data_IF_056257460577
#
_entry.id   IF_056257460577
#
_cell.length_a   1.000
_cell.length_b   1.000
_cell.length_c   1.000
_cell.angle_alpha   90.00
_cell.angle_beta   90.00
_cell.angle_gamma   90.00
#
_symmetry.space_group_name_H-M   'P 1'
#
loop_
_entity.id
_entity.type
_entity.pdbx_description
1 polymer ?
#
# COMPACT_ATOMS: atom_id res chain seq x y z
N UNK A 1 4.66 8.38 -24.76
CA UNK A 1 3.43 7.61 -24.54
C UNK A 1 2.86 8.13 -25.74
N UNK A 2 1.82 7.12 -26.57
CA UNK A 2 1.03 7.24 -27.81
C UNK A 2 0.12 8.84 -27.42
N UNK A 3 0.63 9.45 -28.63
CA UNK A 3 -1.03 10.53 -27.87
C UNK A 3 -1.53 10.50 -28.02
N UNK A 4 -2.40 9.57 -28.51
CA UNK A 4 -3.98 8.97 -28.23
C UNK A 4 -4.39 8.23 -26.90
N UNK A 5 -3.45 8.32 -25.90
CA UNK A 5 -4.49 7.48 -24.85
C UNK A 5 -4.44 8.46 -24.09
N UNK A 6 -5.91 8.98 -23.70
CA UNK A 6 -6.03 9.25 -22.76
C UNK A 6 -6.07 10.26 -21.39
N UNK A 7 -4.94 11.66 -20.99
CA UNK A 7 -5.29 11.40 -19.68
C UNK A 7 -5.81 12.07 -18.74
N UNK A 8 -6.06 10.80 -17.19
CA UNK A 8 -7.28 11.30 -16.51
C UNK A 8 -6.44 12.32 -15.41
N UNK A 9 -7.22 13.15 -15.06
CA UNK A 9 -7.13 14.41 -13.77
C UNK A 9 -6.52 13.69 -12.36
N UNK A 10 -5.77 13.50 -11.71
CA UNK A 10 -5.98 13.10 -10.71
C UNK A 10 -6.09 13.31 -9.39
N UNK A 11 -6.81 14.81 -10.12
CA UNK A 11 -7.60 15.03 -8.81
C UNK A 11 -9.20 15.48 -8.52
N UNK A 12 -9.72 14.86 -9.89
CA UNK A 12 -11.47 15.20 -10.19
C UNK A 12 -11.55 13.96 -11.26
N UNK A 13 -10.46 13.14 -11.60
CA UNK A 13 -10.78 12.14 -12.38
C UNK A 13 -11.38 12.58 -13.89
N UNK A 14 -11.55 13.62 -14.39
CA UNK A 14 -11.39 14.29 -15.60
C UNK A 14 -10.70 14.00 -16.90
N UNK A 15 -11.07 13.53 -17.76
CA UNK A 15 -10.19 13.75 -19.12
C UNK A 15 -9.40 15.30 -19.14
N UNK A 16 -7.80 14.84 -19.54
CA UNK A 16 -7.32 16.22 -19.26
C UNK A 16 -7.05 16.26 -21.11
N UNK A 17 -6.64 17.50 -21.53
CA UNK A 17 -6.53 18.13 -22.57
C UNK A 17 -4.96 18.71 -22.87
N UNK A 18 -4.73 18.21 -24.01
CA UNK A 18 -2.89 18.87 -24.37
C UNK A 18 -3.05 19.60 -24.38
N UNK A 19 -2.19 21.14 -23.62
CA UNK A 19 -2.15 22.17 -23.64
C UNK A 19 -1.16 22.88 -24.59
N UNK A 20 -0.01 22.34 -23.95
CA UNK A 20 1.41 22.33 -24.74
C UNK A 20 2.27 21.51 -25.41
N UNK A 21 2.66 21.13 -26.19
CA UNK A 21 3.34 19.52 -26.50
C UNK A 21 4.93 20.11 -26.27
N UNK A 22 5.68 19.67 -26.45
CA UNK A 22 6.99 19.80 -26.94
C UNK A 22 7.59 20.98 -26.11
N UNK A 23 7.09 21.54 -25.11
CA UNK A 23 7.52 22.80 -24.46
C UNK A 23 8.91 22.53 -23.64
N UNK A 24 9.85 23.60 -23.85
CA UNK A 24 11.17 23.34 -23.09
C UNK A 24 10.97 24.39 -21.72
N UNK A 25 11.02 23.78 -20.51
CA UNK A 25 11.15 23.95 -19.26
C UNK A 25 13.00 24.14 -18.98
N UNK A 26 13.09 25.49 -18.62
CA UNK A 26 14.59 25.60 -17.91
C UNK A 26 14.23 25.16 -16.50
N UNK A 27 15.08 24.24 -15.81
CA UNK A 27 15.40 23.58 -15.02
C UNK A 27 15.70 24.68 -14.13
N UNK A 28 16.91 25.65 -14.27
CA UNK A 28 17.59 26.63 -13.77
C UNK A 28 17.33 27.85 -14.27
N UNK A 29 17.87 29.00 -13.06
CA UNK A 29 17.44 30.58 -13.24
C UNK A 29 18.26 31.44 -13.47
N UNK A 30 19.56 30.88 -13.83
CA UNK A 30 20.84 31.86 -14.16
C UNK A 30 22.22 32.00 -14.83
N UNK A 31 22.03 32.13 -15.89
CA UNK A 31 23.52 32.75 -16.75
C UNK A 31 24.62 31.72 -16.35
N UNK A 32 25.16 31.34 -17.85
CA UNK A 32 26.06 30.78 -18.76
C UNK A 32 26.88 29.50 -18.27
N UNK A 33 26.54 28.54 -19.31
CA UNK A 33 27.12 27.49 -19.64
C UNK A 33 26.60 26.48 -19.37
N UNK A 34 24.94 26.00 -19.17
CA UNK A 34 23.85 24.55 -19.43
C UNK A 34 23.28 24.74 -19.68
N UNK A 35 22.88 23.77 -20.82
CA UNK A 35 21.69 24.12 -21.27
C UNK A 35 20.54 22.77 -20.36
N UNK A 36 20.40 23.33 -19.09
CA UNK A 36 19.69 22.29 -18.43
C UNK A 36 18.15 22.59 -18.62
N UNK A 37 17.36 21.85 -19.78
CA UNK A 37 16.24 22.02 -20.21
C UNK A 37 15.64 20.81 -19.84
N UNK A 38 14.33 20.35 -19.95
CA UNK A 38 13.80 19.48 -19.86
C UNK A 38 12.70 19.64 -21.61
N UNK A 39 12.10 18.59 -21.83
CA UNK A 39 11.09 18.86 -23.15
C UNK A 39 9.87 18.02 -22.49
N UNK A 40 9.10 19.17 -21.90
CA UNK A 40 7.26 18.51 -21.99
C UNK A 40 5.99 18.72 -22.42
N UNK A 41 5.49 17.49 -22.71
CA UNK A 41 3.88 17.48 -22.22
C UNK A 41 3.24 18.69 -21.78
N UNK A 42 2.58 19.59 -21.90
CA UNK A 42 1.63 20.29 -20.79
C UNK A 42 0.19 19.83 -20.69
N UNK A 43 -0.61 19.36 -19.96
CA UNK A 43 -1.85 18.80 -19.71
C UNK A 43 -2.53 19.67 -18.66
N UNK A 44 -4.17 20.33 -19.16
CA UNK A 44 -4.79 21.12 -18.17
C UNK A 44 -5.67 20.40 -18.21
N UNK A 45 -6.34 20.23 -17.12
CA UNK A 45 -7.68 19.78 -16.67
C UNK A 45 -8.70 21.25 -16.78
N UNK A 46 -9.98 20.76 -18.08
CA UNK A 46 -10.87 22.12 -18.22
C UNK A 46 -11.75 21.86 -16.57
N UNK A 47 -11.75 20.80 -15.98
CA UNK A 47 -12.50 21.41 -14.68
C UNK A 47 -12.06 21.85 -13.53
N UNK A 48 -10.72 21.73 -13.35
CA UNK A 48 -10.35 22.15 -11.93
C UNK A 48 -9.14 22.76 -11.92
N UNK A 49 -8.90 22.94 -13.17
CA UNK A 49 -7.58 23.89 -13.50
C UNK A 49 -6.04 23.12 -13.22
N UNK A 50 -6.05 21.78 -13.12
CA UNK A 50 -4.70 20.83 -12.78
C UNK A 50 -4.06 21.09 -13.67
N UNK A 51 -2.62 21.06 -13.63
CA UNK A 51 -1.63 20.86 -14.69
C UNK A 51 -1.21 19.08 -14.82
N UNK A 52 -0.49 18.43 -15.22
CA UNK A 52 0.35 17.51 -15.16
C UNK A 52 1.37 17.62 -16.48
N UNK A 53 2.59 17.63 -15.93
CA UNK A 53 3.77 17.60 -16.71
C UNK A 53 4.32 16.00 -17.53
N UNK A 54 4.41 16.16 -18.52
CA UNK A 54 4.59 14.43 -19.29
C UNK A 54 6.26 14.49 -19.92
N UNK A 55 6.89 13.79 -19.73
CA UNK A 55 8.18 13.70 -20.82
C UNK A 55 7.94 13.18 -22.14
N UNK A 56 8.20 14.69 -22.96
CA UNK A 56 7.82 14.32 -24.18
C UNK A 56 8.61 13.06 -24.97
N UNK A 57 8.02 12.16 -25.64
CA UNK A 57 8.63 10.91 -26.65
C UNK A 57 8.54 9.81 -25.21
N UNK A 58 8.19 10.20 -24.05
CA UNK A 58 9.09 8.67 -23.10
C UNK A 58 7.84 7.79 -23.05
N UNK A 59 8.69 6.97 -23.45
CA UNK A 59 7.25 5.54 -23.45
C UNK A 59 7.98 4.73 -22.28
N UNK A 60 7.17 4.38 -20.98
CA UNK A 60 7.69 3.78 -20.18
C UNK A 60 7.85 2.06 -20.30
N UNK A 61 8.82 1.73 -20.11
CA UNK A 61 9.34 0.12 -20.51
C UNK A 61 8.29 -0.75 -19.65
N UNK A 62 7.84 -1.16 -20.61
CA UNK A 62 6.74 -2.28 -19.36
C UNK A 62 7.86 -2.50 -18.56
N UNK A 63 7.61 -2.65 -17.10
CA UNK A 63 7.85 -3.41 -15.97
C UNK A 63 8.21 -4.96 -16.05
N UNK A 64 9.54 -5.63 -16.53
CA UNK A 64 8.74 -6.88 -17.08
C UNK A 64 9.08 -7.31 -15.80
N UNK A 65 7.99 -7.91 -15.33
CA UNK A 65 7.40 -8.98 -14.02
C UNK A 65 8.74 -9.73 -14.17
N UNK A 66 9.69 -9.96 -13.63
CA UNK A 66 10.91 -10.52 -13.74
C UNK A 66 10.00 -11.68 -12.50
N UNK A 67 10.09 -13.10 -13.00
CA UNK A 67 9.30 -14.34 -12.40
C UNK A 67 10.19 -14.35 -11.04
N UNK A 68 9.82 -13.76 -9.77
CA UNK A 68 10.45 -14.05 -8.37
C UNK A 68 10.47 -15.66 -8.30
N UNK A 69 12.30 -15.41 -8.39
CA UNK A 69 12.34 -17.26 -8.45
C UNK A 69 12.00 -17.08 -7.21
N UNK A 70 11.40 -18.65 -7.02
CA UNK A 70 10.71 -19.41 -5.96
C UNK A 70 11.80 -19.05 -4.48
N UNK A 71 11.42 -18.74 -3.50
CA UNK A 71 12.65 -18.77 -2.23
C UNK A 71 12.75 -20.29 -2.20
N UNK A 72 13.80 -20.50 -2.04
CA UNK A 72 14.20 -21.75 -1.23
C UNK A 72 12.99 -22.52 0.10
N UNK A 73 13.02 -23.62 -0.67
CA UNK A 73 11.82 -24.48 0.42
C UNK A 73 12.38 -25.18 1.35
N UNK A 74 13.77 -24.82 1.44
CA UNK A 74 14.65 -25.43 2.81
C UNK A 74 15.09 -24.48 4.00
N UNK A 75 14.23 -23.39 3.96
CA UNK A 75 14.40 -22.57 5.04
C UNK A 75 13.98 -23.58 6.15
N UNK A 76 15.07 -23.76 7.04
CA UNK A 76 14.87 -24.24 8.30
C UNK A 76 14.45 -22.96 9.45
N UNK A 77 12.92 -22.78 9.53
CA UNK A 77 12.28 -22.00 9.85
C UNK A 77 12.05 -22.25 11.42
N UNK A 78 12.19 -23.40 12.00
CA UNK A 78 12.52 -23.64 13.25
C UNK A 78 13.10 -22.79 14.11
N UNK A 79 14.46 -22.45 13.75
CA UNK A 79 15.06 -21.25 14.20
C UNK A 79 14.90 -20.17 14.61
N UNK A 80 13.30 -19.80 13.84
CA UNK A 80 13.38 -18.55 14.09
C UNK A 80 11.93 -18.54 14.87
N UNK A 81 11.04 -19.03 15.42
CA UNK A 81 9.68 -19.50 16.02
C UNK A 81 9.43 -20.64 16.83
N UNK A 82 9.58 -20.29 18.09
CA UNK A 82 9.68 -21.37 19.18
C UNK A 82 7.81 -20.83 19.58
N UNK A 83 6.94 -22.05 19.36
CA UNK A 83 5.66 -22.24 19.68
C UNK A 83 5.37 -21.87 20.94
N UNK A 84 4.50 -20.99 21.57
CA UNK A 84 3.82 -21.01 22.94
C UNK A 84 3.50 -22.36 23.11
N UNK A 85 3.36 -22.55 24.35
CA UNK A 85 3.31 -24.01 25.23
C UNK A 85 1.99 -24.16 25.56
N UNK A 86 0.89 -23.08 25.85
CA UNK A 86 -0.48 -23.02 26.20
C UNK A 86 -1.37 -23.66 25.28
N UNK A 87 -2.58 -23.88 25.69
CA UNK A 87 -3.61 -24.62 25.21
C UNK A 87 -3.57 -24.12 23.07
N UNK A 88 -4.44 -25.15 22.62
CA UNK A 88 -4.78 -24.62 21.16
C UNK A 88 -6.09 -24.01 20.74
N UNK A 89 -5.50 -22.80 20.29
CA UNK A 89 -6.79 -21.55 20.29
C UNK A 89 -6.92 -21.73 18.37
N UNK A 90 -8.28 -21.48 18.26
CA UNK A 90 -8.70 -21.14 16.61
C UNK A 90 -8.11 -19.48 16.77
N UNK A 91 -7.54 -18.91 15.22
CA UNK A 91 -7.34 -18.19 14.62
C UNK A 91 -8.73 -17.12 14.42
N UNK A 92 -9.22 -16.67 15.19
CA UNK A 92 -10.24 -15.92 14.40
C UNK A 92 -10.50 -15.44 12.90
N UNK A 93 -8.94 -14.72 12.58
CA UNK A 93 -9.11 -14.28 11.10
C UNK A 93 -8.61 -15.43 9.94
N UNK A 94 -7.92 -16.11 10.22
CA UNK A 94 -7.61 -17.54 9.58
C UNK A 94 -8.32 -18.85 9.72
N UNK A 95 -8.57 -19.01 10.65
CA UNK A 95 -9.29 -19.96 11.38
C UNK A 95 -8.64 -21.67 11.71
N UNK A 96 -7.33 -21.15 11.57
CA UNK A 96 -6.62 -22.41 12.06
C UNK A 96 -5.83 -22.39 13.53
N UNK A 97 -5.53 -23.05 14.34
CA UNK A 97 -5.08 -23.69 15.62
C UNK A 97 -3.87 -23.18 15.49
N UNK A 98 -3.50 -22.66 16.92
CA UNK A 98 -2.08 -22.50 17.40
C UNK A 98 -1.92 -22.33 18.61
N UNK A 99 -0.97 -22.23 19.50
CA UNK A 99 -1.00 -22.37 20.88
C UNK A 99 -1.61 -20.83 21.43
N UNK A 100 -1.84 -20.85 22.54
CA UNK A 100 -2.67 -20.02 23.52
C UNK A 100 -1.66 -18.46 23.78
N UNK A 101 -0.52 -18.81 23.58
CA UNK A 101 0.45 -17.46 24.34
C UNK A 101 1.62 -16.93 22.94
N UNK A 102 1.56 -17.51 21.74
CA UNK A 102 1.91 -16.92 20.54
C UNK A 102 1.08 -15.23 20.74
N UNK A 103 1.96 -13.93 20.64
CA UNK A 103 1.28 -12.74 20.64
C UNK A 103 0.66 -12.25 19.08
N UNK A 104 0.40 -13.47 18.23
CA UNK A 104 0.34 -13.09 16.68
C UNK A 104 0.09 -14.82 16.01
N UNK A 105 -0.66 -14.69 15.39
CA UNK A 105 -0.59 -16.26 14.63
C UNK A 105 0.01 -16.43 13.67
N UNK A 106 1.02 -17.37 13.92
CA UNK A 106 2.02 -17.50 13.09
C UNK A 106 1.49 -18.22 11.67
N UNK A 107 0.62 -18.06 11.20
CA UNK A 107 0.19 -18.51 10.26
C UNK A 107 -0.59 -17.72 9.26
N UNK A 108 -0.98 -16.16 9.50
CA UNK A 108 -1.75 -15.39 9.11
C UNK A 108 -1.03 -13.87 9.36
N UNK A 109 0.18 -14.30 10.88
CA UNK A 109 0.53 -12.96 11.42
C UNK A 109 -0.66 -11.96 12.18
N UNK A 110 -2.09 -12.08 12.05
CA UNK A 110 -2.78 -11.12 13.06
C UNK A 110 -2.36 -11.27 14.49
N UNK A 111 -2.46 -10.37 15.00
CA UNK A 111 -2.05 -9.48 16.26
C UNK A 111 -3.69 -10.72 16.85
N UNK A 112 -3.52 -10.92 18.12
CA UNK A 112 -4.43 -11.75 18.97
C UNK A 112 -5.12 -10.57 19.92
N UNK A 113 -4.33 -9.86 20.28
CA UNK A 113 -5.24 -8.31 20.82
C UNK A 113 -5.91 -8.14 20.00
N UNK A 114 -7.21 -7.81 19.75
CA UNK A 114 -8.32 -7.23 19.11
C UNK A 114 -8.94 -5.90 20.55
N UNK A 115 -8.60 -4.84 19.56
CA UNK A 115 -9.53 -3.48 19.96
C UNK A 115 -10.69 -4.05 20.73
N UNK A 116 -11.57 -3.20 21.72
CA UNK A 116 -12.55 -3.57 22.17
C UNK A 116 -13.68 -2.84 21.06
N UNK A 117 -15.18 -3.44 20.65
CA UNK A 117 -16.01 -2.69 19.81
C UNK A 117 -16.09 -1.25 20.59
N UNK A 118 -16.63 -1.67 22.19
CA UNK A 118 -17.31 -0.85 22.79
C UNK A 118 -16.40 0.31 23.23
N UNK A 119 -15.49 -0.06 23.50
CA UNK A 119 -14.15 0.92 24.59
C UNK A 119 -13.03 1.18 23.56
N UNK A 120 -12.91 0.28 22.39
CA UNK A 120 -11.01 0.80 21.93
C UNK A 120 -9.92 0.17 23.18
N UNK A 121 -10.25 -0.35 23.82
CA UNK A 121 -9.16 -0.97 24.45
C UNK A 121 -8.65 -2.25 23.98
N UNK A 122 -7.64 -2.28 23.81
CA UNK A 122 -7.24 -3.82 23.23
C UNK A 122 -6.87 -4.83 24.61
N UNK A 123 -7.79 -6.12 24.10
CA UNK A 123 -7.23 -6.53 25.12
C UNK A 123 -7.40 -8.12 24.17
N UNK A 124 -7.32 -9.64 25.02
CA UNK A 124 -6.65 -10.81 24.46
C UNK A 124 -8.24 -11.66 23.37
N UNK A 125 -8.30 -11.91 22.44
CA UNK A 125 -9.26 -11.89 21.47
C UNK A 125 -9.76 -13.14 22.64
N UNK A 126 -9.37 -14.21 22.62
CA UNK A 126 -9.55 -15.14 23.44
C UNK A 126 -10.87 -14.97 25.00
N UNK A 127 -10.65 -13.69 25.49
CA UNK A 127 -11.48 -13.11 26.33
C UNK A 127 -12.53 -12.85 26.38
N UNK A 128 -14.19 -13.69 26.30
CA UNK A 128 -15.37 -13.27 25.71
C UNK A 128 -15.57 -11.98 26.53
N UNK A 129 -15.66 -11.19 27.22
CA UNK A 129 -16.15 -9.63 28.12
C UNK A 129 -14.84 -9.26 28.36
N UNK A 130 -14.51 -7.66 27.54
CA UNK A 130 -13.88 -6.65 28.41
C UNK A 130 -13.73 -6.58 29.49
N UNK A 131 -12.49 -6.64 29.95
CA UNK A 131 -12.21 -6.17 31.70
C UNK A 131 -12.20 -4.95 31.77
N UNK A 132 -12.45 -3.91 30.71
CA UNK A 132 -12.27 -2.55 31.51
C UNK A 132 -13.77 -2.00 30.71
N UNK A 133 -14.69 -2.25 29.95
CA UNK A 133 -16.00 -1.92 30.08
C UNK A 133 -17.25 -2.69 30.26
N UNK A 134 -16.59 -3.75 30.56
CA UNK A 134 -17.55 -4.97 30.85
C UNK A 134 -18.59 -5.50 29.80
N UNK A 135 -18.11 -4.87 28.28
CA UNK A 135 -19.38 -5.54 27.42
C UNK A 135 -18.78 -6.70 26.51
N UNK A 136 -19.36 -7.82 26.04
CA UNK A 136 -19.18 -8.89 25.38
C UNK A 136 -18.50 -8.33 23.84
N UNK A 137 -17.58 -9.55 23.23
CA UNK A 137 -17.21 -9.30 21.96
C UNK A 137 -18.60 -9.14 20.73
N UNK A 138 -19.60 -10.65 21.31
CA UNK A 138 -20.51 -10.89 20.37
C UNK A 138 -22.15 -10.11 20.68
N UNK A 139 -21.71 -9.59 21.79
CA UNK A 139 -23.02 -8.31 22.06
C UNK A 139 -23.21 -7.43 21.02
N UNK A 140 -24.21 -7.55 19.92
CA UNK A 140 -25.10 -6.53 19.66
C UNK A 140 -25.91 -5.15 19.87
#
# INVERSE_FOLDING_TARGET
MNPNTPVGCPQCGGQMDLWQAGRRLALTGLFASVTDWIEVDIYSCPACGRLAFFRTNFLPQPKKHVPVEPEPTDVDTAAFYVPGTGELVKCPVCGKEHPRDDAFCPLCGTRRDQPCPWCGKWFPAAQPVCPWCGHGRDEE
#
